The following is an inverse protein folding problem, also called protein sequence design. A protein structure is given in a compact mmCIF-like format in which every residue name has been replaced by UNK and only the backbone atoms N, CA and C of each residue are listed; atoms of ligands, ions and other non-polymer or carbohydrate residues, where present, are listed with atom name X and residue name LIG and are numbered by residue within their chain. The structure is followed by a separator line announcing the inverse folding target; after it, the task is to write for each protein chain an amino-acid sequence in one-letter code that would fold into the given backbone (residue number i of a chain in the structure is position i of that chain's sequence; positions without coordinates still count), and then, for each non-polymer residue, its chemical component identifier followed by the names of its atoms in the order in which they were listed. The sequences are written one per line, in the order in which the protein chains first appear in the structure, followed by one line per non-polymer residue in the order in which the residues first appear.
data_IF_161156008085
#
_entry.id   IF_161156008085
#
_cell.length_a   1.000
_cell.length_b   1.000
_cell.length_c   1.000
_cell.angle_alpha   90.00
_cell.angle_beta   90.00
_cell.angle_gamma   90.00
#
_symmetry.space_group_name_H-M   'P 1'
#
loop_
_entity.id
_entity.type
_entity.pdbx_description
1 polymer ?
#
# COMPACT_ATOMS: atom_id res chain seq x y z
N UNK A 1 29.95 2.92 -17.71
CA UNK A 1 30.10 2.60 -16.55
C UNK A 1 28.99 3.17 -15.72
N UNK A 2 28.27 4.55 -16.08
CA UNK A 2 27.39 5.10 -15.12
C UNK A 2 25.98 4.54 -14.66
N UNK A 3 25.54 4.19 -16.20
CA UNK A 3 24.19 3.09 -15.76
C UNK A 3 23.87 2.10 -14.93
N UNK A 4 25.21 1.27 -15.11
CA UNK A 4 25.41 -0.14 -14.30
C UNK A 4 25.43 0.67 -12.97
N UNK A 5 26.25 1.41 -12.45
CA UNK A 5 26.58 1.84 -10.83
C UNK A 5 24.97 2.12 -10.25
N UNK A 6 24.30 3.11 -11.32
CA UNK A 6 22.95 3.37 -10.95
C UNK A 6 21.83 2.51 -10.92
N UNK A 7 22.26 1.52 -11.24
CA UNK A 7 21.23 -0.05 -11.66
C UNK A 7 21.46 -1.06 -10.35
N UNK A 8 23.00 -0.98 -9.75
CA UNK A 8 23.05 -2.00 -8.93
C UNK A 8 22.65 -0.73 -7.05
N UNK A 9 22.81 0.55 -7.34
CA UNK A 9 23.05 1.26 -6.19
C UNK A 9 21.28 1.13 -6.03
N UNK A 10 20.10 1.03 -6.96
CA UNK A 10 18.75 1.09 -6.74
C UNK A 10 18.68 -0.37 -6.59
N UNK A 11 19.37 -1.24 -6.88
CA UNK A 11 18.65 -3.14 -6.28
C UNK A 11 19.23 -3.03 -5.27
N UNK A 12 20.48 -2.31 -4.51
CA UNK A 12 20.60 -2.29 -3.04
C UNK A 12 19.47 -1.59 -2.17
N UNK A 13 19.27 -0.29 -2.61
CA UNK A 13 18.35 0.47 -1.63
C UNK A 13 16.99 -0.29 -1.70
N UNK A 14 16.25 -1.25 -2.89
CA UNK A 14 15.19 -2.33 -2.89
C UNK A 14 15.79 -3.25 -1.86
N UNK A 15 17.05 -3.99 -1.78
CA UNK A 15 16.91 -4.80 -0.54
C UNK A 15 17.32 -4.54 0.77
N UNK A 16 17.32 -3.08 0.99
CA UNK A 16 16.80 -2.77 2.59
C UNK A 16 15.65 -2.03 2.75
N UNK A 17 15.23 -0.99 1.85
CA UNK A 17 13.61 -0.68 2.29
C UNK A 17 13.08 -1.66 2.37
N UNK A 18 11.95 -1.59 3.32
CA UNK A 18 10.63 -2.50 3.11
C UNK A 18 10.01 -2.35 2.29
N UNK A 19 9.78 -3.81 2.18
CA UNK A 19 9.27 -4.36 1.00
C UNK A 19 7.38 -4.38 0.91
N UNK A 20 6.35 -4.08 0.11
CA UNK A 20 5.34 -3.19 -0.17
C UNK A 20 4.35 -4.47 -0.69
N UNK A 21 3.25 -4.80 -0.04
CA UNK A 21 2.20 -5.53 -1.36
C UNK A 21 0.55 -4.10 -1.71
N UNK A 22 0.59 -3.84 -2.26
CA UNK A 22 -0.88 -2.90 -3.10
C UNK A 22 -1.79 -4.02 -2.82
N UNK A 23 -2.99 -3.23 -3.24
CA UNK A 23 -4.10 -3.67 -3.75
C UNK A 23 -4.88 -4.60 -2.52
N UNK A 24 -4.62 -4.77 -1.45
CA UNK A 24 -4.66 -6.02 -0.17
C UNK A 24 -6.62 -5.52 0.27
N UNK A 25 -7.21 -6.15 -0.58
CA UNK A 25 -8.63 -6.55 -0.04
C UNK A 25 -9.31 -7.96 0.10
N UNK A 26 -10.03 -7.97 0.58
CA UNK A 26 -10.86 -9.54 0.46
C UNK A 26 -11.26 -9.84 -0.56
N UNK A 27 -11.19 -8.90 -1.80
CA UNK A 27 -11.91 -9.56 -3.05
C UNK A 27 -10.74 -10.00 -3.92
N UNK A 28 -9.72 -9.06 -4.22
CA UNK A 28 -8.54 -9.21 -4.58
C UNK A 28 -7.58 -10.13 -4.69
N UNK A 29 -7.70 -11.14 -4.03
CA UNK A 29 -7.67 -12.39 -4.12
C UNK A 29 -5.78 -12.54 -4.22
N UNK A 30 -5.36 -12.06 -3.22
CA UNK A 30 -3.71 -11.99 -2.58
C UNK A 30 -3.81 -13.28 -2.41
N UNK A 31 -2.63 -13.82 -2.83
CA UNK A 31 -2.14 -15.24 -2.27
C UNK A 31 -0.83 -14.94 -1.04
N UNK A 32 -1.34 -15.62 0.24
CA UNK A 32 -0.22 -16.05 1.05
C UNK A 32 1.04 -15.67 1.11
N UNK A 33 1.94 -16.62 -0.20
CA UNK A 33 3.23 -16.41 -0.41
C UNK A 33 3.55 -14.51 -0.72
N UNK A 34 2.14 -13.79 -1.40
CA UNK A 34 2.64 -12.61 -1.42
C UNK A 34 2.33 -11.58 -0.43
N UNK A 35 1.64 -12.32 0.33
CA UNK A 35 1.51 -11.60 1.47
C UNK A 35 3.07 -11.60 2.77
N UNK A 36 3.73 -12.58 2.36
CA UNK A 36 4.32 -13.20 3.34
C UNK A 36 5.75 -12.38 2.73
N UNK A 37 5.66 -11.95 1.87
CA UNK A 37 6.93 -11.41 1.21
C UNK A 37 6.94 -10.17 1.83
N UNK A 38 6.09 -9.36 2.28
CA UNK A 38 5.70 -7.50 2.38
C UNK A 38 5.68 -7.74 3.71
N UNK A 39 6.54 -6.38 4.12
CA UNK A 39 6.56 -5.53 5.54
C UNK A 39 5.61 -4.65 5.78
N UNK A 40 5.09 -3.93 4.27
CA UNK A 40 3.60 -2.97 4.53
C UNK A 40 2.81 -3.55 3.61
N UNK A 41 1.82 -3.38 3.95
CA UNK A 41 0.26 -3.62 3.53
C UNK A 41 -0.42 -2.42 2.77
N UNK A 42 -0.68 -2.59 1.93
CA UNK A 42 -1.41 -0.92 1.43
C UNK A 42 -3.29 -1.40 0.97
N UNK A 43 -3.86 -1.18 2.00
CA UNK A 43 -5.42 -2.11 1.81
C UNK A 43 -6.11 -0.88 1.55
N UNK A 44 -6.60 -1.71 0.64
CA UNK A 44 -7.96 -0.88 -0.08
C UNK A 44 -9.72 -1.04 0.72
N UNK A 45 -9.92 -0.12 1.41
CA UNK A 45 -11.20 -0.42 1.92
C UNK A 45 -12.48 -0.47 1.63
N UNK A 46 -12.89 -0.46 0.49
CA UNK A 46 -14.15 -0.34 -0.50
C UNK A 46 -13.82 -0.87 -1.49
N UNK A 47 -12.54 -1.78 -1.65
CA UNK A 47 -12.65 -2.79 -3.00
C UNK A 47 -14.24 -2.79 -4.08
N UNK A 48 -14.41 -2.50 -5.29
CA UNK A 48 -15.19 -2.57 -5.74
C UNK A 48 -17.12 -2.72 -5.44
N UNK A 49 -16.74 -1.42 -3.89
CA UNK A 49 -17.51 -1.01 -3.51
C UNK A 49 -18.28 -2.46 -2.31
N UNK A 50 -17.22 -2.73 -1.58
CA UNK A 50 -17.24 -3.91 -1.04
C UNK A 50 -16.16 -3.13 0.03
N UNK A 51 -16.66 -3.32 1.62
CA UNK A 51 -15.97 -2.77 2.53
C UNK A 51 -15.32 -3.92 3.69
N UNK A 52 -14.16 -3.36 3.43
CA UNK A 52 -13.32 -4.72 4.60
C UNK A 52 -14.06 -4.85 5.76
N UNK A 53 -13.85 -6.24 6.68
CA UNK A 53 -14.55 -6.50 8.14
C UNK A 53 -14.22 -7.61 8.52
N UNK A 54 -14.55 -8.05 9.61
CA UNK A 54 -14.88 -9.03 10.42
C UNK A 54 -13.36 -9.89 10.42
N UNK A 55 -13.44 -11.49 9.89
CA UNK A 55 -12.60 -12.10 10.32
C UNK A 55 -11.17 -11.85 9.30
N UNK A 56 -11.36 -11.05 8.38
CA UNK A 56 -10.79 -10.61 7.31
C UNK A 56 -9.66 -9.32 8.13
N UNK A 57 -9.78 -8.67 8.74
CA UNK A 57 -9.69 -7.70 9.93
C UNK A 57 -8.50 -8.51 10.56
N UNK A 58 -9.15 -9.47 11.45
CA UNK A 58 -8.45 -10.02 12.00
C UNK A 58 -6.85 -10.81 11.51
N UNK A 59 -7.70 -11.18 10.22
CA UNK A 59 -6.02 -11.56 9.85
C UNK A 59 -4.89 -11.27 9.74
N UNK A 60 -5.18 -9.80 8.76
CA UNK A 60 -4.43 -9.05 8.35
C UNK A 60 -3.50 -8.16 9.91
N UNK A 61 -4.47 -7.70 10.84
CA UNK A 61 -3.89 -7.89 12.40
C UNK A 61 -2.75 -8.71 12.58
N UNK A 62 -3.19 -10.01 12.39
CA UNK A 62 -2.37 -10.81 12.96
C UNK A 62 -0.97 -11.21 11.82
N UNK A 63 -1.19 -10.93 10.39
CA UNK A 63 0.00 -10.74 9.82
C UNK A 63 0.50 -9.76 10.25
N UNK A 64 0.27 -8.63 10.33
CA UNK A 64 1.00 -7.20 10.71
C UNK A 64 1.55 -7.51 11.52
N UNK A 65 1.01 -8.12 12.98
CA UNK A 65 1.72 -8.33 14.01
C UNK A 65 2.62 -9.35 14.16
N UNK A 66 3.01 -10.63 13.18
CA UNK A 66 3.67 -11.91 13.19
C UNK A 66 4.63 -11.69 12.66
N UNK A 67 4.67 -10.62 11.22
CA UNK A 67 6.24 -10.28 10.50
C UNK A 67 6.88 -9.87 10.85
N UNK A 68 8.21 -10.08 11.65
CA UNK A 68 9.25 -9.82 12.50
C UNK A 68 10.58 -9.17 12.02
N UNK A 69 10.57 -8.84 11.26
CA UNK A 69 11.95 -8.21 10.56
C UNK A 69 12.00 -7.20 9.88
N UNK A 70 11.24 -6.15 9.53
CA UNK A 70 11.28 -4.73 8.85
C UNK A 70 12.00 -3.54 9.35
N UNK A 71 13.57 -3.34 9.39
CA UNK A 71 14.26 -2.43 10.11
C UNK A 71 13.47 -1.03 9.64
N UNK A 72 12.79 -0.42 10.17
CA UNK A 72 12.57 0.86 10.20
C UNK A 72 11.06 1.27 9.94
N UNK A 73 10.02 0.05 10.23
CA UNK A 73 8.84 0.20 10.62
C UNK A 73 8.27 0.93 11.35
N UNK A 74 8.49 0.68 12.57
CA UNK A 74 7.93 0.78 14.04
C UNK A 74 7.21 0.05 14.23
N UNK A 75 5.83 0.58 15.12
CA UNK A 75 5.01 -0.62 15.57
C UNK A 75 4.09 -1.47 14.47
N UNK A 76 3.33 -2.63 14.47
CA UNK A 76 2.54 -3.31 13.95
C UNK A 76 1.38 -2.28 13.09
N UNK A 77 1.37 -1.28 13.22
CA UNK A 77 0.19 -0.49 12.91
C UNK A 77 0.43 0.04 11.50
N UNK A 78 1.64 0.83 11.76
CA UNK A 78 2.67 1.42 10.94
C UNK A 78 3.14 0.43 9.34
N UNK A 79 2.55 -0.98 9.85
CA UNK A 79 2.84 -1.97 8.23
C UNK A 79 0.96 -1.90 7.65
N UNK A 80 0.43 -1.31 8.20
CA UNK A 80 -1.16 -1.30 7.93
C UNK A 80 -1.49 0.47 7.30
N UNK A 81 -1.25 0.09 5.64
CA UNK A 81 -1.18 1.23 5.11
C UNK A 81 -2.90 1.58 4.26
N UNK A 82 -3.34 2.89 4.10
CA UNK A 82 -4.18 2.92 3.35
C UNK A 82 -4.14 2.82 1.80
N UNK A 83 -4.48 2.21 0.93
CA UNK A 83 -4.25 2.46 -0.60
C UNK A 83 -5.93 2.97 -1.84
N UNK A 84 -5.80 4.33 -2.01
CA UNK A 84 -7.07 4.42 -2.33
C UNK A 84 -8.06 4.30 -1.39
N UNK A 85 -9.39 4.69 -1.71
CA UNK A 85 -10.76 4.20 -1.00
C UNK A 85 -11.78 3.10 -1.65
N UNK A 86 -11.78 3.12 -3.24
CA UNK A 86 -12.84 2.00 -3.71
C UNK A 86 -11.49 1.55 -4.64
N UNK A 87 -10.19 2.13 -5.15
CA UNK A 87 -9.45 2.01 -6.10
C UNK A 87 -10.28 1.63 -7.05
N UNK A 88 -10.72 2.84 -7.78
CA UNK A 88 -11.21 3.05 -9.28
C UNK A 88 -10.31 3.59 -10.25
N UNK A 89 -10.69 3.25 -11.25
CA UNK A 89 -9.62 3.68 -12.20
C UNK A 89 -9.36 5.55 -12.41
N UNK A 90 -8.35 6.20 -12.26
CA UNK A 90 -8.32 7.37 -12.43
C UNK A 90 -9.08 8.26 -10.50
N UNK A 91 -8.89 7.56 -9.44
CA UNK A 91 -9.78 7.91 -8.28
C UNK A 91 -9.21 9.19 -7.80
N UNK A 92 -8.15 9.16 -7.54
CA UNK A 92 -7.34 10.84 -7.29
C UNK A 92 -6.60 11.31 -8.36
N UNK A 93 -7.10 10.97 -9.98
CA UNK A 93 -6.59 11.30 -10.51
C UNK A 93 -7.62 12.76 -10.86
N UNK A 94 -8.33 12.82 -10.29
CA UNK A 94 -9.86 14.01 -9.98
C UNK A 94 -9.59 14.59 -8.82
N UNK A 95 -10.42 15.67 -8.36
CA UNK A 95 -10.59 16.19 -7.10
C UNK A 95 -11.48 15.24 -6.27
N UNK A 96 -11.36 15.21 -5.09
CA UNK A 96 -11.79 14.90 -4.00
C UNK A 96 -11.87 15.10 -2.90
N UNK A 97 -13.17 15.25 -2.32
CA UNK A 97 -13.07 16.10 -1.34
C UNK A 97 -12.84 15.34 0.48
N UNK A 98 -13.16 16.09 1.37
CA UNK A 98 -12.52 15.61 2.58
C UNK A 98 -13.55 14.08 3.14
N UNK A 99 -14.87 14.21 3.06
CA UNK A 99 -16.17 13.52 3.13
C UNK A 99 -15.43 12.37 2.37
N UNK A 100 -15.08 12.01 1.32
CA UNK A 100 -14.77 11.31 0.28
C UNK A 100 -13.24 9.87 0.51
N UNK A 101 -12.52 11.18 1.28
CA UNK A 101 -11.51 10.61 1.88
C UNK A 101 -11.79 10.09 2.96
N UNK A 102 -12.10 10.90 3.95
CA UNK A 102 -12.71 10.55 5.59
C UNK A 102 -14.11 9.02 5.16
N UNK A 103 -14.80 8.28 4.30
CA UNK A 103 -14.99 7.33 4.05
C UNK A 103 -14.25 6.13 4.31
N UNK A 104 -13.41 6.37 3.30
CA UNK A 104 -12.29 5.39 3.81
C UNK A 104 -11.33 5.22 4.96
N UNK A 105 -11.23 6.17 5.70
CA UNK A 105 -10.49 6.33 6.76
C UNK A 105 -10.67 5.75 7.69
N UNK A 106 -12.49 5.99 7.43
CA UNK A 106 -13.38 5.22 8.87
C UNK A 106 -13.67 3.87 8.82
N UNK A 107 -13.30 3.12 7.38
CA UNK A 107 -13.82 1.86 7.04
C UNK A 107 -12.15 1.17 7.10
N UNK A 108 -11.54 1.76 7.24
CA UNK A 108 -9.94 1.57 7.86
C UNK A 108 -9.79 1.61 9.41
N UNK A 109 -10.44 2.65 9.96
CA UNK A 109 -10.69 2.80 11.80
C UNK A 109 -11.34 1.74 12.00
N UNK A 110 -12.65 1.65 11.55
CA UNK A 110 -13.72 0.05 12.18
C UNK A 110 -12.57 -0.80 12.03
N UNK A 111 -12.31 -1.39 11.19
CA UNK A 111 -11.51 -2.64 10.85
C UNK A 111 -10.00 -2.61 11.38
N UNK A 112 -9.14 -2.03 12.29
CA UNK A 112 -8.29 -1.76 12.34
C UNK A 112 -7.99 -1.37 13.92
N UNK A 113 -8.83 -0.54 14.00
CA UNK A 113 -8.83 0.35 15.19
C UNK A 113 -8.22 1.67 15.66
N UNK A 114 -7.17 2.30 14.19
CA UNK A 114 -6.47 3.73 14.41
C UNK A 114 -6.92 3.97 12.72
N UNK A 115 -6.35 4.99 12.81
CA UNK A 115 -6.17 6.13 11.38
C UNK A 115 -5.15 5.81 11.03
N UNK A 116 -5.39 5.45 9.24
CA UNK A 116 -4.16 5.11 8.91
C UNK A 116 -2.84 6.62 8.65
N UNK A 117 -1.83 5.80 9.21
CA UNK A 117 -0.56 6.92 9.10
C UNK A 117 0.00 7.43 7.73
N UNK A 118 -0.53 6.47 6.87
CA UNK A 118 0.16 6.66 5.19
C UNK A 118 -0.78 5.88 4.33
N UNK A 119 -0.62 6.53 3.23
CA UNK A 119 -1.85 6.33 2.06
C UNK A 119 -1.35 6.70 0.72
N UNK A 120 -1.60 5.66 0.01
CA UNK A 120 -1.06 5.91 -1.66
C UNK A 120 -2.25 5.75 -2.50
N UNK A 121 -2.42 6.33 -3.03
CA UNK A 121 -3.21 6.90 -4.26
C UNK A 121 -3.31 5.83 -5.07
N UNK A 122 -4.66 4.70 -5.71
CA UNK A 122 -4.65 3.68 -6.09
C UNK A 122 -4.11 4.41 -7.52
N UNK A 123 -3.29 3.15 -8.44
CA UNK A 123 -2.67 3.41 -9.83
C UNK A 123 -1.35 4.82 -9.69
N UNK A 124 -0.78 5.10 -8.77
CA UNK A 124 -0.28 6.24 -8.11
C UNK A 124 -0.91 7.96 -9.34
N UNK A 125 -2.04 7.99 -9.33
CA UNK A 125 -2.64 9.14 -9.72
C UNK A 125 -2.99 9.88 -9.16
N UNK A 126 -2.18 11.62 -9.26
CA UNK A 126 -2.51 12.64 -8.15
C UNK A 126 -2.16 13.83 -8.58
N UNK A 127 -3.55 14.41 -8.49
CA UNK A 127 -3.29 16.14 -8.53
C UNK A 127 -3.38 16.75 -7.60
N UNK A 128 -2.70 18.44 -7.57
CA UNK A 128 -2.36 19.34 -6.67
C UNK A 128 -3.63 19.41 -5.97
N UNK A 129 -4.82 19.25 -6.53
CA UNK A 129 -5.88 19.89 -5.87
C UNK A 129 -6.67 18.39 -4.60
N UNK A 130 -5.50 17.53 -4.47
CA UNK A 130 -5.77 16.74 -3.56
C UNK A 130 -4.76 16.72 -2.81
N UNK A 131 -3.56 17.95 -2.61
CA UNK A 131 -2.57 17.84 -1.93
C UNK A 131 -2.80 18.55 -0.56
N UNK A 132 -4.34 18.65 -0.18
CA UNK A 132 -5.03 18.61 1.08
C UNK A 132 -4.54 17.52 2.32
N UNK A 133 -4.90 16.33 1.45
CA UNK A 133 -4.33 15.10 2.06
C UNK A 133 -3.26 14.79 2.82
N UNK A 134 -2.08 15.56 2.50
CA UNK A 134 -1.00 15.43 3.32
C UNK A 134 -0.76 15.86 4.22
N UNK A 135 -1.69 17.00 4.60
CA UNK A 135 -2.11 17.55 5.90
C UNK A 135 -2.64 16.59 7.05
N UNK A 136 -3.15 15.88 6.57
CA UNK A 136 -4.00 14.49 7.34
C UNK A 136 -3.10 13.17 7.69
N UNK A 137 -2.46 12.85 6.06
CA UNK A 137 -1.34 11.50 6.38
C UNK A 137 -0.16 11.61 5.16
N UNK A 138 0.32 10.91 5.67
CA UNK A 138 2.15 10.42 4.61
C UNK A 138 1.20 9.78 3.55
N UNK A 139 1.73 10.75 2.27
CA UNK A 139 1.36 10.25 1.05
C UNK A 139 2.40 9.79 0.04
N UNK A 140 2.56 8.35 0.23
CA UNK A 140 3.26 7.44 -0.66
C UNK A 140 2.89 7.64 -2.70
N UNK A 141 3.77 8.26 -3.00
CA UNK A 141 3.60 8.39 -4.77
C UNK A 141 4.84 7.81 -5.61
N UNK A 142 5.34 7.89 -6.72
CA UNK A 142 5.73 7.22 -7.20
C UNK A 142 7.10 7.03 -7.32
N UNK A 143 8.13 7.71 -6.29
CA UNK A 143 8.94 7.36 -5.50
C UNK A 143 8.88 6.73 -5.05
N UNK A 144 8.06 6.17 -4.01
CA UNK A 144 8.28 4.80 -3.35
C UNK A 144 7.75 3.74 -4.20
N UNK A 145 7.29 3.75 -5.18
CA UNK A 145 7.39 2.43 -6.40
C UNK A 145 8.66 2.78 -6.98
N UNK A 146 9.65 2.91 -6.99
CA UNK A 146 10.99 3.12 -7.61
C UNK A 146 11.86 2.86 -6.44
N UNK A 147 12.10 3.00 -5.08
CA UNK A 147 12.91 2.97 -4.27
C UNK A 147 12.45 1.55 -3.58
N UNK A 148 11.23 1.12 -3.39
CA UNK A 148 10.89 -0.07 -2.62
C UNK A 148 10.67 -1.26 -3.70
N UNK A 149 10.26 -2.40 -2.92
CA UNK A 149 10.00 -3.67 -3.54
C UNK A 149 8.37 -3.84 -3.34
N UNK A 150 7.51 -3.43 -4.43
CA UNK A 150 6.14 -3.36 -4.54
C UNK A 150 5.67 -4.20 -5.23
N UNK A 151 5.06 -5.61 -4.69
CA UNK A 151 4.38 -6.37 -5.17
C UNK A 151 2.58 -5.72 -5.08
N UNK A 152 2.21 -6.89 -5.89
CA UNK A 152 0.16 -6.23 -6.27
C UNK A 152 -0.40 -7.84 -6.11
N UNK A 153 -1.85 -7.69 -5.02
CA UNK A 153 -2.26 -8.65 -5.11
C UNK A 153 -2.66 -8.86 -6.49
N UNK A 154 -3.68 -10.12 -6.86
CA UNK A 154 -3.69 -10.86 -8.12
C UNK A 154 -2.86 -10.58 -9.15
N UNK A 155 -1.16 -10.28 -9.05
CA UNK A 155 -0.48 -9.65 -9.81
C UNK A 155 -0.99 -8.57 -10.64
N UNK A 156 -1.74 -7.79 -10.26
CA UNK A 156 -2.24 -6.68 -11.47
C UNK A 156 -1.09 -5.22 -11.32
N UNK A 157 -0.05 -5.40 -10.68
CA UNK A 157 1.01 -4.11 -11.57
C UNK A 157 1.24 -4.19 -12.82
N UNK A 158 2.53 -3.13 -12.85
CA UNK A 158 2.85 -3.31 -14.00
C UNK A 158 3.24 -3.95 -14.64
N UNK A 159 4.67 -4.56 -13.27
CA UNK A 159 5.69 -5.34 -13.32
C UNK A 159 4.81 -7.02 -12.56
N UNK A 160 5.52 -8.27 -12.75
CA UNK A 160 4.69 -9.41 -12.41
C UNK A 160 5.58 -9.54 -11.01
N UNK A 161 5.06 -9.84 -10.35
CA UNK A 161 5.57 -10.37 -9.09
C UNK A 161 6.40 -10.85 -8.66
N UNK A 162 7.02 -12.39 -9.87
CA UNK A 162 8.31 -12.90 -9.90
C UNK A 162 9.67 -12.08 -10.39
N UNK A 163 9.13 -10.69 -11.21
CA UNK A 163 10.28 -10.10 -11.48
C UNK A 163 10.48 -8.86 -10.47
N UNK A 164 9.86 -8.25 -9.99
CA UNK A 164 9.83 -7.73 -8.55
C UNK A 164 10.84 -8.35 -7.42
N UNK A 165 10.67 -9.69 -7.70
CA UNK A 165 10.87 -10.65 -6.13
C UNK A 165 12.83 -10.33 -6.43
N UNK A 166 12.82 -10.38 -8.10
CA UNK A 166 14.65 -10.84 -8.49
C UNK A 166 15.04 -9.28 -8.39
N UNK A 167 14.31 -8.74 -8.64
CA UNK A 167 14.89 -7.13 -8.59
C UNK A 167 14.49 -5.92 -7.63
#
# INVERSE_FOLDING_TARGET
MGVAILVLGLWFVRLVLPSQVDDVSPLMGCSEDVLDLADVYFVVPKFDGVEIGGVWCDKMKNLASSSGWGLGVGGWENRLAMHGVYHNFGEFGTYRDRAYFREGVEVFEECFGFAPARFKPGQLEWIRYNDWIQDEVEVDLIWNQIFHKVYHCGDSGVFPNWLIRVF
#
